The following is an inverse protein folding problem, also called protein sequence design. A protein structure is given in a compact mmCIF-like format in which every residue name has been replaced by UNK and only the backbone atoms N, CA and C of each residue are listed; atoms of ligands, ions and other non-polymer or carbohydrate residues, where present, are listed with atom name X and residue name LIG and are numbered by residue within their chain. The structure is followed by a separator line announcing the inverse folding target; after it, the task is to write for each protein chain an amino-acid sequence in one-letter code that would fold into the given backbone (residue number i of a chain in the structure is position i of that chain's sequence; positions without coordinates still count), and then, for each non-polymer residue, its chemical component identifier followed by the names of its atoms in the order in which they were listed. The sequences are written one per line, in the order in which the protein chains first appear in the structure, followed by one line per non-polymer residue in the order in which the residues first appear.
data_IF_385762175041
#
_entry.id   IF_385762175041
#
_cell.length_a   1.000
_cell.length_b   1.000
_cell.length_c   1.000
_cell.angle_alpha   90.00
_cell.angle_beta   90.00
_cell.angle_gamma   90.00
#
_symmetry.space_group_name_H-M   'P 1'
#
loop_
_entity.id
_entity.type
_entity.pdbx_description
1 polymer ?
#
# COMPACT_ATOMS: atom_id res chain seq x y z
N UNK A 1 -13.00 -22.41 -54.06
CA UNK A 1 -14.37 -22.75 -52.97
C UNK A 1 -13.68 -23.48 -51.66
N UNK A 2 -12.48 -24.04 -51.46
CA UNK A 2 -11.27 -24.18 -50.66
C UNK A 2 -10.87 -23.47 -49.74
N UNK A 3 -10.50 -22.32 -50.27
CA UNK A 3 -8.99 -21.25 -50.00
C UNK A 3 -10.02 -20.52 -48.78
N UNK A 4 -11.28 -20.23 -49.04
CA UNK A 4 -12.66 -19.37 -48.58
C UNK A 4 -12.57 -19.90 -46.58
N UNK A 5 -12.30 -21.08 -47.02
CA UNK A 5 -12.20 -22.18 -45.56
C UNK A 5 -11.33 -21.55 -44.76
N UNK A 6 -9.97 -21.53 -45.18
CA UNK A 6 -8.84 -20.78 -44.14
C UNK A 6 -9.13 -19.59 -43.86
N UNK A 7 -9.51 -18.57 -44.59
CA UNK A 7 -9.67 -17.42 -44.31
C UNK A 7 -10.85 -17.02 -43.12
N UNK A 8 -11.59 -17.55 -43.02
CA UNK A 8 -12.79 -17.56 -41.94
C UNK A 8 -11.97 -17.96 -40.90
N UNK A 9 -11.49 -19.38 -40.72
CA UNK A 9 -10.85 -19.82 -39.61
C UNK A 9 -9.77 -18.74 -39.11
N UNK A 10 -9.09 -18.39 -39.98
CA UNK A 10 -8.02 -17.73 -39.50
C UNK A 10 -8.13 -16.41 -38.86
N UNK A 11 -9.52 -15.55 -39.07
CA UNK A 11 -9.81 -14.47 -39.02
C UNK A 11 -10.70 -15.10 -37.51
N UNK A 12 -11.00 -16.18 -37.20
CA UNK A 12 -11.71 -16.73 -36.25
C UNK A 12 -10.58 -17.12 -34.87
N UNK A 13 -9.56 -17.25 -35.02
CA UNK A 13 -8.50 -17.64 -34.55
C UNK A 13 -7.94 -16.36 -34.64
N UNK A 14 -7.63 -15.13 -34.60
CA UNK A 14 -7.26 -14.26 -34.28
C UNK A 14 -7.95 -13.46 -33.62
N UNK A 15 -9.57 -13.23 -33.37
CA UNK A 15 -10.21 -13.06 -31.93
C UNK A 15 -10.00 -13.52 -30.81
N UNK A 16 -10.25 -15.08 -30.99
CA UNK A 16 -9.97 -15.94 -29.60
C UNK A 16 -8.31 -15.62 -28.67
N UNK A 17 -7.65 -15.49 -29.73
CA UNK A 17 -5.99 -15.04 -29.17
C UNK A 17 -6.03 -13.55 -29.11
N UNK A 18 -7.12 -12.11 -29.02
CA UNK A 18 -7.06 -11.24 -28.69
C UNK A 18 -7.31 -10.88 -27.10
N UNK A 19 -8.01 -12.03 -26.69
CA UNK A 19 -8.33 -12.05 -25.72
C UNK A 19 -8.03 -12.65 -24.12
N UNK A 20 -7.08 -12.91 -24.62
CA UNK A 20 -5.59 -13.91 -23.45
C UNK A 20 -4.49 -12.52 -23.20
N UNK A 21 -4.26 -11.56 -23.27
CA UNK A 21 -3.44 -10.57 -22.83
C UNK A 21 -4.20 -9.58 -21.82
N UNK A 22 -5.43 -9.92 -20.99
CA UNK A 22 -5.41 -9.27 -20.28
C UNK A 22 -5.49 -10.11 -18.93
N UNK A 23 -4.38 -10.36 -17.64
CA UNK A 23 -4.51 -9.89 -16.83
C UNK A 23 -2.47 -10.54 -16.15
N UNK A 24 -2.50 -9.95 -15.27
CA UNK A 24 -1.01 -9.74 -14.37
C UNK A 24 -0.22 -8.45 -15.34
N UNK A 25 -0.41 -7.11 -15.05
CA UNK A 25 -0.04 -5.73 -15.00
C UNK A 25 -0.40 -5.26 -14.06
N UNK A 26 -0.01 -5.50 -12.38
CA UNK A 26 -0.01 -4.45 -11.75
C UNK A 26 -0.51 -5.01 -10.51
N UNK A 27 -0.67 -6.18 -9.96
CA UNK A 27 -1.01 -6.73 -8.96
C UNK A 27 0.07 -6.42 -7.57
N UNK A 28 2.01 -5.74 -7.78
CA UNK A 28 2.66 -5.24 -7.24
C UNK A 28 2.99 -3.57 -7.37
N UNK A 29 2.32 -3.88 -8.41
CA UNK A 29 2.45 -2.08 -8.30
C UNK A 29 1.46 -0.81 -7.65
N UNK A 30 0.79 -1.69 -6.83
CA UNK A 30 0.13 -1.13 -5.40
C UNK A 30 1.16 -1.11 -4.22
N UNK A 31 1.71 -1.58 -3.99
CA UNK A 31 2.45 -1.96 -2.59
C UNK A 31 3.70 -0.54 -2.93
N UNK A 32 4.50 -0.71 -3.97
CA UNK A 32 5.83 -0.20 -3.90
C UNK A 32 5.96 1.03 -4.60
N UNK A 33 4.73 1.52 -4.77
CA UNK A 33 4.70 2.66 -5.57
C UNK A 33 5.03 3.92 -5.15
N UNK A 34 5.91 4.65 -5.64
CA UNK A 34 6.35 5.72 -4.54
C UNK A 34 5.86 7.19 -4.94
N UNK A 35 4.65 7.43 -4.14
CA UNK A 35 3.63 8.43 -3.93
C UNK A 35 4.45 9.65 -3.72
N UNK A 36 4.36 10.70 -3.96
CA UNK A 36 4.73 12.48 -3.18
C UNK A 36 3.84 13.10 -2.89
N UNK A 37 3.89 12.76 -1.37
CA UNK A 37 2.49 13.91 -1.03
C UNK A 37 3.67 15.22 -0.59
N UNK A 38 2.48 15.80 -0.66
CA UNK A 38 2.36 17.39 -0.28
C UNK A 38 2.87 17.48 1.54
N UNK A 39 3.88 18.45 1.89
CA UNK A 39 3.95 18.69 3.58
C UNK A 39 2.51 18.55 4.00
N UNK A 40 2.38 18.16 4.98
CA UNK A 40 1.21 18.70 5.78
C UNK A 40 0.62 19.73 6.15
N UNK A 41 1.94 21.07 6.32
CA UNK A 41 1.14 22.12 6.29
C UNK A 41 0.62 22.84 4.76
N UNK A 42 0.75 22.45 4.48
CA UNK A 42 -0.01 22.79 3.24
C UNK A 42 -1.58 21.99 2.62
N UNK A 43 -2.24 20.99 3.41
CA UNK A 43 -2.99 20.33 3.03
C UNK A 43 -4.04 21.35 4.19
N UNK A 44 -5.06 21.57 3.64
CA UNK A 44 -6.34 22.31 4.17
C UNK A 44 -7.75 21.05 5.09
N UNK A 45 -7.22 19.94 4.59
CA UNK A 45 -7.82 18.86 4.62
C UNK A 45 -8.12 18.43 6.44
N UNK A 46 -9.57 18.02 6.93
CA UNK A 46 -9.19 17.07 8.04
C UNK A 46 -8.92 15.81 7.91
N UNK A 47 -8.08 15.23 9.59
CA UNK A 47 -7.66 14.49 9.48
C UNK A 47 -8.27 12.93 9.25
N UNK A 48 -7.28 12.24 8.16
CA UNK A 48 -7.72 11.19 8.29
C UNK A 48 -6.75 9.63 8.15
N UNK A 49 -6.89 8.47 8.56
CA UNK A 49 -6.22 7.62 8.62
C UNK A 49 -6.00 6.34 7.26
N UNK A 50 -5.18 5.85 6.88
CA UNK A 50 -5.09 4.91 6.20
C UNK A 50 -3.98 4.10 6.44
N UNK A 51 -4.03 3.03 5.78
CA UNK A 51 -3.04 2.14 5.92
C UNK A 51 -1.71 1.83 4.80
N UNK A 52 -0.63 2.00 4.92
CA UNK A 52 0.39 2.20 3.16
C UNK A 52 1.51 1.14 4.18
N UNK A 53 2.44 0.39 2.59
CA UNK A 53 3.94 -0.33 2.90
C UNK A 53 4.63 0.27 3.32
N UNK A 54 5.34 -0.01 4.12
CA UNK A 54 6.87 1.17 5.02
C UNK A 54 7.63 -0.08 4.30
N UNK A 55 8.17 0.72 3.12
CA UNK A 55 9.49 0.21 2.71
C UNK A 55 11.03 -0.27 3.29
N UNK A 56 11.09 0.72 4.44
CA UNK A 56 12.24 0.42 5.21
C UNK A 56 12.11 -1.08 6.60
N UNK A 57 10.96 -0.74 6.89
CA UNK A 57 10.69 -2.11 7.98
C UNK A 57 9.63 -2.99 7.00
N UNK A 58 9.72 -2.71 6.49
CA UNK A 58 8.71 -4.15 5.27
C UNK A 58 7.17 -4.81 6.14
N UNK A 59 6.84 -3.82 6.59
CA UNK A 59 5.69 -3.99 6.84
C UNK A 59 4.34 -2.61 6.94
N UNK A 60 3.51 -3.23 7.33
CA UNK A 60 2.30 -2.11 7.09
C UNK A 60 1.96 -1.29 8.09
N UNK A 61 2.43 0.16 7.80
CA UNK A 61 1.89 1.11 9.07
C UNK A 61 0.62 1.79 8.91
N UNK A 62 -0.48 2.68 9.88
CA UNK A 62 -1.25 3.15 9.91
C UNK A 62 -0.29 4.67 9.75
N UNK A 63 -0.95 5.08 8.86
CA UNK A 63 -0.74 6.69 8.37
C UNK A 63 -1.87 7.81 8.68
N UNK A 64 -1.58 8.69 9.49
CA UNK A 64 -2.63 9.69 9.72
C UNK A 64 -2.22 10.76 8.46
N UNK A 65 -2.93 11.60 7.97
CA UNK A 65 -2.51 13.14 7.70
C UNK A 65 -3.78 13.59 7.19
N UNK A 66 -3.82 15.12 7.18
CA UNK A 66 -4.80 15.82 6.81
C UNK A 66 -4.58 15.97 5.39
N UNK A 67 -3.71 15.34 4.33
CA UNK A 67 -3.64 15.54 2.96
C UNK A 67 -5.28 14.52 2.40
N UNK A 68 -5.62 15.22 1.50
CA UNK A 68 -6.35 14.49 0.63
C UNK A 68 -5.83 13.17 -0.12
N UNK A 69 -6.99 12.32 -0.19
CA UNK A 69 -6.02 10.88 -1.30
C UNK A 69 -6.01 11.75 -2.81
N UNK A 70 -4.90 11.60 -3.03
CA UNK A 70 -4.17 12.33 -3.85
C UNK A 70 -4.18 11.46 -5.09
N UNK A 71 -3.42 9.74 -4.60
CA UNK A 71 -3.45 8.78 -5.68
C UNK A 71 -3.85 7.64 -4.89
N UNK A 72 -4.23 6.78 -5.82
CA UNK A 72 -5.09 5.48 -6.12
C UNK A 72 -4.39 4.39 -5.43
N UNK A 73 -3.11 4.65 -5.68
CA UNK A 73 -2.52 3.21 -5.35
C UNK A 73 -1.82 3.61 -3.63
N UNK A 74 -1.12 2.37 -3.00
CA UNK A 74 -0.60 2.82 -1.77
C UNK A 74 -1.15 3.43 -0.44
N UNK A 75 -2.33 3.24 -0.66
CA UNK A 75 -3.50 3.55 0.43
C UNK A 75 -5.01 2.61 0.27
N UNK A 76 -4.44 1.80 1.75
CA UNK A 76 -5.46 1.19 1.99
C UNK A 76 -6.55 1.50 3.17
N UNK A 77 -7.47 1.09 2.87
CA UNK A 77 -8.79 1.24 4.42
C UNK A 77 -7.94 0.59 5.48
N UNK A 78 -8.10 -1.01 5.40
CA UNK A 78 -7.88 -1.87 6.33
C UNK A 78 -6.35 -2.57 6.14
N UNK A 79 -5.42 -2.52 7.14
CA UNK A 79 -4.35 -3.13 7.84
C UNK A 79 -4.49 -4.55 6.99
N UNK A 80 -5.91 -5.47 6.75
CA UNK A 80 -5.39 -6.88 5.97
C UNK A 80 -5.10 -6.45 4.68
N UNK A 81 -5.45 -5.51 4.03
CA UNK A 81 -5.96 -5.65 2.60
C UNK A 81 -4.36 -4.84 1.83
N UNK A 82 -3.55 -4.18 3.21
CA UNK A 82 -2.27 -3.96 2.72
C UNK A 82 -1.28 -5.08 3.02
N UNK A 83 -1.70 -5.79 4.27
CA UNK A 83 -0.77 -6.89 4.04
C UNK A 83 -0.74 -8.31 2.85
N UNK A 84 -2.24 -8.05 2.43
CA UNK A 84 -2.50 -9.33 1.59
C UNK A 84 -1.87 -8.94 -0.32
N UNK A 85 -2.15 -7.65 -0.27
CA UNK A 85 -1.54 -6.73 -0.76
C UNK A 85 0.34 -7.12 -1.19
N UNK A 86 0.75 -6.66 -0.15
CA UNK A 86 2.19 -6.54 0.14
C UNK A 86 2.64 -7.92 0.45
N UNK A 87 2.06 -9.03 0.96
CA UNK A 87 2.60 -10.21 1.57
C UNK A 87 4.21 -10.93 1.07
N UNK A 88 4.13 -10.44 0.03
CA UNK A 88 5.35 -11.04 -0.73
C UNK A 88 6.22 -10.55 -0.42
N UNK A 89 5.86 -8.62 0.34
CA UNK A 89 7.67 -8.01 0.31
C UNK A 89 7.36 -7.71 2.11
N UNK A 90 6.63 -8.57 2.68
CA UNK A 90 6.68 -8.59 3.88
C UNK A 90 7.62 -9.43 4.82
N UNK A 91 8.31 -9.03 5.51
CA UNK A 91 9.23 -9.75 6.19
C UNK A 91 8.18 -10.37 7.59
N UNK A 92 8.14 -11.33 7.81
CA UNK A 92 7.75 -11.90 8.88
C UNK A 92 8.49 -12.18 10.13
N UNK A 93 7.80 -11.18 10.44
CA UNK A 93 7.74 -10.79 12.43
C UNK A 93 8.32 -12.01 12.91
N UNK A 94 9.84 -11.80 13.29
CA UNK A 94 10.31 -13.10 14.00
C UNK A 94 9.51 -12.64 15.64
N UNK A 95 8.73 -13.19 16.09
CA UNK A 95 7.91 -13.11 17.16
C UNK A 95 9.04 -13.30 18.38
N UNK A 96 10.12 -11.89 18.70
CA UNK A 96 10.43 -12.12 20.13
C UNK A 96 9.07 -11.88 20.93
N UNK A 97 8.71 -12.83 20.98
CA UNK A 97 8.52 -13.03 22.68
C UNK A 97 9.34 -12.50 23.31
N UNK A 98 9.59 -11.38 24.20
CA UNK A 98 10.24 -11.15 25.40
C UNK A 98 11.13 -10.47 24.74
N UNK A 99 10.98 -8.77 25.20
CA UNK A 99 10.88 -7.60 25.67
C UNK A 99 10.14 -6.82 25.76
N UNK A 100 9.58 -6.99 27.09
CA UNK A 100 8.84 -5.72 28.13
C UNK A 100 9.00 -4.79 27.45
N UNK A 101 7.47 -4.06 27.42
CA UNK A 101 7.56 -3.09 27.87
C UNK A 101 8.15 -1.66 28.60
N UNK A 102 8.93 -0.89 28.40
CA UNK A 102 9.06 0.24 29.06
C UNK A 102 8.41 1.40 28.57
N UNK A 103 7.43 2.23 29.22
CA UNK A 103 6.94 3.21 28.73
C UNK A 103 8.11 4.24 28.84
N UNK A 104 8.18 4.96 28.21
CA UNK A 104 9.30 6.51 28.60
C UNK A 104 8.27 7.09 29.93
N UNK A 105 8.88 6.84 31.15
CA UNK A 105 8.09 7.92 32.07
C UNK A 105 8.58 9.50 31.78
N UNK A 106 7.47 9.91 31.51
CA UNK A 106 7.41 11.45 31.84
C UNK A 106 8.06 12.39 32.77
N UNK A 107 9.18 12.64 33.09
CA UNK A 107 9.91 13.07 33.80
C UNK A 107 9.05 14.64 33.76
N UNK A 108 8.30 14.72 34.74
CA UNK A 108 7.41 16.23 34.51
C UNK A 108 8.64 17.64 35.57
N UNK A 109 8.74 18.38 34.83
CA UNK A 109 9.77 19.25 35.63
C UNK A 109 9.23 19.88 37.30
N UNK A 110 10.71 19.89 37.90
CA UNK A 110 10.26 20.33 39.26
C UNK A 110 10.13 21.30 39.49
N UNK A 111 9.18 22.12 39.78
CA UNK A 111 9.01 23.50 40.22
C UNK A 111 9.67 23.85 41.65
N UNK A 112 10.76 24.92 41.67
CA UNK A 112 11.66 25.18 42.72
C UNK A 112 10.33 26.38 43.12
N UNK A 113 9.69 26.51 44.78
CA UNK A 113 9.27 27.83 45.45
C UNK A 113 9.94 27.18 46.62
N UNK A 114 10.77 28.01 46.99
CA UNK A 114 11.25 28.33 48.39
C UNK A 114 10.24 29.81 48.46
N UNK A 115 9.94 29.74 49.87
CA UNK A 115 10.40 30.39 50.80
C UNK A 115 11.14 30.27 52.19
#
# INVERSE_FOLDING_TARGET
MRLWLFSVIAIGFCWMMGQTAKKHFGLEDGCVKKNMYMHESACPGPYRIYFAFHRVIFDCIKVRTKCPRIYKYNEYNTLKECQTDCALLMVPVIKNDDVTESEPETKKPEDNGDP
#
